data_IF_237405703740
#
_entry.id   IF_237405703740
#
_cell.length_a   1.000
_cell.length_b   1.000
_cell.length_c   1.000
_cell.angle_alpha   90.00
_cell.angle_beta   90.00
_cell.angle_gamma   90.00
#
_symmetry.space_group_name_H-M   'P 1'
#
loop_
_entity.id
_entity.type
_entity.pdbx_description
1 polymer ?
#
# COMPACT_ATOMS: atom_id res chain seq x y z
N UNK A 1 -26.54 26.60 14.13
CA UNK A 1 -25.33 25.77 13.58
C UNK A 1 -26.23 24.39 13.43
N UNK A 2 -25.81 23.62 13.03
CA UNK A 2 -25.44 21.82 13.09
C UNK A 2 -24.19 21.04 12.84
N UNK A 3 -23.67 20.43 14.24
CA UNK A 3 -22.11 20.40 14.26
C UNK A 3 -21.63 19.13 13.30
N UNK A 4 -20.30 19.86 12.84
CA UNK A 4 -19.64 18.39 11.61
C UNK A 4 -19.54 17.17 12.45
N UNK A 5 -20.01 16.15 12.04
CA UNK A 5 -19.94 15.08 12.68
C UNK A 5 -18.58 14.54 11.92
N UNK A 6 -17.22 14.71 12.88
CA UNK A 6 -15.81 14.39 12.87
C UNK A 6 -16.19 12.82 12.35
N UNK A 7 -15.43 12.56 10.97
CA UNK A 7 -15.89 11.38 10.54
C UNK A 7 -14.65 10.62 10.88
N UNK A 8 -14.50 9.22 11.60
CA UNK A 8 -13.65 8.37 12.53
C UNK A 8 -13.49 7.61 11.45
N UNK A 9 -12.37 8.30 10.08
CA UNK A 9 -11.97 7.74 9.22
C UNK A 9 -10.49 6.83 9.72
N UNK A 10 -9.99 6.76 10.89
CA UNK A 10 -9.29 5.81 11.32
C UNK A 10 -9.64 4.36 11.90
N UNK A 11 -11.37 4.36 11.98
CA UNK A 11 -11.99 2.93 12.30
C UNK A 11 -12.60 2.77 11.22
N UNK A 12 -12.82 3.22 9.70
CA UNK A 12 -13.27 2.52 8.75
C UNK A 12 -12.09 2.03 7.99
N UNK A 13 -10.87 2.44 8.11
CA UNK A 13 -9.47 2.33 7.67
C UNK A 13 -9.30 0.83 8.26
N UNK A 14 -9.41 0.28 9.41
CA UNK A 14 -9.36 -0.58 10.44
C UNK A 14 -10.48 -1.88 9.89
N UNK A 15 -11.02 -1.33 9.73
CA UNK A 15 -12.25 -2.02 8.95
C UNK A 15 -12.35 -2.68 7.49
N UNK A 16 -11.31 -2.01 6.41
CA UNK A 16 -11.38 -2.40 5.70
C UNK A 16 -10.15 -2.97 5.67
N UNK A 17 -9.41 -2.82 6.20
CA UNK A 17 -8.16 -3.75 6.52
C UNK A 17 -8.49 -5.18 6.87
N UNK A 18 -9.29 -5.23 8.18
CA UNK A 18 -9.77 -6.68 8.65
C UNK A 18 -10.78 -7.53 7.52
N UNK A 19 -11.31 -6.90 7.11
CA UNK A 19 -11.84 -6.90 5.84
C UNK A 19 -11.37 -8.04 4.82
N UNK A 20 -10.00 -7.05 4.35
CA UNK A 20 -9.49 -7.43 3.60
C UNK A 20 -8.63 -9.09 4.40
N UNK A 21 -8.00 -8.49 5.08
CA UNK A 21 -7.94 -10.13 6.16
C UNK A 21 -8.29 -11.02 5.82
N UNK A 22 -9.80 -11.34 5.80
CA UNK A 22 -10.68 -12.33 6.42
C UNK A 22 -11.02 -12.59 4.56
N UNK A 23 -11.09 -12.15 4.03
CA UNK A 23 -11.46 -12.43 2.12
C UNK A 23 -10.07 -13.29 1.53
N UNK A 24 -8.79 -12.45 2.26
CA UNK A 24 -7.19 -13.50 2.10
C UNK A 24 -7.54 -14.72 2.40
N UNK A 25 -8.01 -15.11 3.10
CA UNK A 25 -8.36 -16.29 3.83
C UNK A 25 -9.15 -17.35 3.55
N UNK A 26 -10.01 -16.45 2.89
CA UNK A 26 -10.89 -17.50 1.50
C UNK A 26 -10.31 -18.27 0.66
N UNK A 27 -9.56 -17.49 0.11
CA UNK A 27 -8.66 -17.58 -1.64
C UNK A 27 -7.94 -18.65 -1.02
N UNK A 28 -7.32 -19.02 -0.38
CA UNK A 28 -6.86 -20.15 0.08
C UNK A 28 -7.39 -21.76 -0.51
N UNK A 29 -8.44 -21.46 -0.55
CA UNK A 29 -9.79 -22.56 -0.71
C UNK A 29 -10.33 -22.82 -1.54
N UNK A 30 -10.57 -21.46 -2.55
CA UNK A 30 -11.23 -21.51 -3.83
C UNK A 30 -11.01 -21.27 -5.19
N UNK A 31 -9.60 -21.33 -5.07
CA UNK A 31 -8.93 -20.90 -6.72
C UNK A 31 -9.24 -20.03 -7.31
N UNK A 32 -9.82 -19.14 -6.89
CA UNK A 32 -10.27 -17.84 -7.99
C UNK A 32 -9.03 -17.37 -8.90
N UNK A 33 -9.22 -17.08 -10.20
CA UNK A 33 -8.49 -16.21 -11.25
C UNK A 33 -7.89 -14.68 -10.83
N UNK A 34 -6.68 -15.11 -10.47
CA UNK A 34 -6.09 -13.97 -9.84
C UNK A 34 -5.64 -12.18 -10.06
N UNK A 35 -6.39 -12.51 -11.87
CA UNK A 35 -6.06 -11.03 -12.19
C UNK A 35 -7.52 -10.15 -12.19
N UNK A 36 -8.68 -11.71 -11.66
CA UNK A 36 -10.31 -10.63 -11.50
C UNK A 36 -10.03 -10.01 -9.91
N UNK A 37 -9.82 -11.17 -9.30
CA UNK A 37 -9.41 -10.70 -7.32
C UNK A 37 -8.84 -9.63 -7.77
N UNK A 38 -7.40 -9.21 -8.26
CA UNK A 38 -6.44 -7.89 -8.27
C UNK A 38 -7.29 -6.61 -8.74
N UNK A 39 -7.99 -6.73 -9.53
CA UNK A 39 -9.01 -5.78 -10.13
C UNK A 39 -10.05 -4.96 -9.10
N UNK A 40 -10.72 -6.45 -8.32
CA UNK A 40 -11.68 -6.48 -7.71
C UNK A 40 -11.12 -5.48 -6.41
N UNK A 41 -10.27 -5.90 -5.95
CA UNK A 41 -8.87 -4.97 -4.40
C UNK A 41 -8.92 -3.63 -5.02
N UNK A 42 -8.50 -3.61 -6.09
CA UNK A 42 -8.45 -2.04 -6.93
C UNK A 42 -9.21 -1.16 -7.11
N UNK A 43 -10.61 -1.53 -7.34
CA UNK A 43 -12.20 -0.92 -7.24
C UNK A 43 -12.54 -0.92 -5.87
N UNK A 44 -12.30 -1.98 -5.01
CA UNK A 44 -13.01 -1.65 -3.45
C UNK A 44 -11.97 -0.89 -2.86
N UNK A 45 -10.24 -0.41 -3.09
CA UNK A 45 -9.91 0.64 -2.80
C UNK A 45 -9.95 2.04 -2.84
N UNK A 46 -10.39 1.77 -4.65
CA UNK A 46 -10.95 3.26 -5.14
C UNK A 46 -11.93 3.87 -4.62
N UNK A 47 -13.65 3.13 -4.07
CA UNK A 47 -14.52 3.80 -3.69
C UNK A 47 -14.05 3.29 -1.80
N UNK A 48 -13.45 2.88 -1.49
CA UNK A 48 -13.54 3.05 0.06
C UNK A 48 -11.89 3.93 0.82
N UNK A 49 -11.24 4.49 -0.28
CA UNK A 49 -9.69 4.73 0.74
C UNK A 49 -10.02 5.83 0.50
N UNK A 50 -10.05 6.77 1.63
CA UNK A 50 -10.08 8.65 1.46
C UNK A 50 -8.90 9.10 0.91
N UNK A 51 -9.05 9.87 -0.10
CA UNK A 51 -7.16 10.87 -0.38
C UNK A 51 -6.41 11.04 0.66
N UNK A 52 -6.67 11.35 1.57
CA UNK A 52 -5.84 11.63 2.75
C UNK A 52 -4.73 10.23 3.13
N UNK A 53 -4.98 9.35 2.70
CA UNK A 53 -4.24 7.68 2.97
C UNK A 53 -3.62 7.71 1.80
N UNK A 54 -3.73 8.21 0.58
CA UNK A 54 -2.99 8.02 -0.75
C UNK A 54 -1.82 9.17 -0.57
N UNK A 55 -2.08 10.93 0.15
CA UNK A 55 -1.45 11.06 0.30
C UNK A 55 -0.23 11.00 1.11
N UNK A 56 -1.20 10.84 2.50
CA UNK A 56 -0.16 9.85 3.76
C UNK A 56 0.77 8.92 3.04
N UNK A 57 0.23 7.84 2.02
CA UNK A 57 1.69 7.01 1.57
C UNK A 57 2.40 7.63 0.89
N UNK A 58 2.36 8.60 -0.15
CA UNK A 58 3.09 9.23 -0.78
C UNK A 58 4.48 10.12 -0.09
N UNK A 59 3.59 10.43 1.09
CA UNK A 59 4.68 11.61 1.48
C UNK A 59 5.73 10.41 2.87
N UNK A 60 5.01 9.03 2.84
CA UNK A 60 5.86 8.23 3.73
C UNK A 60 6.83 7.63 2.79
N UNK A 61 6.28 7.38 1.53
CA UNK A 61 7.28 6.81 0.39
C UNK A 61 8.39 7.70 -0.38
N UNK A 62 8.40 8.94 0.29
CA UNK A 62 9.37 10.22 -0.19
C UNK A 62 10.45 9.72 0.97
N UNK A 63 9.54 9.78 2.10
CA UNK A 63 10.53 9.46 3.21
C UNK A 63 11.24 8.30 4.06
N UNK A 64 10.58 7.32 2.78
CA UNK A 64 11.33 5.70 3.15
C UNK A 64 12.69 5.52 2.23
N UNK A 65 13.72 5.18 3.65
CA UNK A 65 15.06 5.26 3.68
C UNK A 65 15.23 3.00 4.38
N UNK A 66 15.77 2.59 3.64
CA UNK A 66 16.31 1.40 3.90
C UNK A 66 17.53 1.23 5.30
N UNK A 67 17.14 1.60 6.44
CA UNK A 67 17.62 1.55 7.58
C UNK A 67 18.01 0.33 8.48
N UNK A 68 17.60 -0.74 7.97
CA UNK A 68 17.94 -2.13 8.71
C UNK A 68 17.95 -3.30 7.68
N UNK A 69 17.82 -4.62 7.76
CA UNK A 69 17.17 -5.62 6.23
C UNK A 69 16.59 -4.99 5.42
N UNK A 70 16.92 -5.63 4.39
CA UNK A 70 16.61 -5.61 3.01
C UNK A 70 14.96 -5.81 2.94
N UNK A 71 14.85 -6.99 3.65
CA UNK A 71 13.27 -7.32 3.86
C UNK A 71 12.62 -6.64 4.40
N UNK A 72 12.76 -5.98 5.61
CA UNK A 72 11.81 -5.25 6.34
C UNK A 72 11.62 -3.58 5.32
N UNK A 73 12.67 -3.62 4.71
CA UNK A 73 12.90 -2.30 3.75
C UNK A 73 11.27 -2.89 2.42
N UNK A 74 11.04 -4.15 1.77
CA UNK A 74 11.07 -4.75 0.85
C UNK A 74 9.48 -4.58 1.59
N UNK A 75 9.29 -4.68 2.87
CA UNK A 75 8.08 -4.95 3.19
C UNK A 75 7.44 -3.99 3.19
N UNK A 76 7.76 -2.82 4.22
CA UNK A 76 7.54 -1.54 4.10
C UNK A 76 6.81 -1.39 2.65
N UNK A 77 8.28 -1.37 1.84
CA UNK A 77 7.97 -0.46 0.48
C UNK A 77 6.63 -1.21 0.11
N UNK A 78 6.41 -2.29 -0.23
CA UNK A 78 5.40 -3.16 -0.49
C UNK A 78 3.97 -2.99 -0.20
N UNK A 79 3.74 -2.48 1.31
CA UNK A 79 2.58 -2.26 1.85
C UNK A 79 2.54 -0.61 1.38
N UNK A 80 2.82 0.22 1.23
CA UNK A 80 2.96 1.97 0.71
C UNK A 80 2.58 1.35 -1.12
N UNK A 81 2.77 0.77 -1.75
CA UNK A 81 2.64 -0.11 -2.98
C UNK A 81 1.34 -0.09 -2.47
N UNK A 82 0.89 -0.78 -2.37
CA UNK A 82 -0.87 -1.04 -2.13
C UNK A 82 -1.63 -0.03 -1.44
N UNK A 83 -1.31 1.14 -0.86
CA UNK A 83 -1.91 2.08 -1.06
C UNK A 83 -1.86 3.19 -2.11
N UNK A 84 -0.81 3.27 -2.67
CA UNK A 84 -0.46 3.69 -3.98
C UNK A 84 -0.69 2.75 -5.34
N UNK A 85 -2.14 2.94 -5.41
CA UNK A 85 -1.97 1.55 -6.95
C UNK A 85 -1.96 2.19 -8.03
N UNK A 86 -2.56 3.80 -8.01
CA UNK A 86 -1.76 4.16 -9.99
C UNK A 86 -0.62 4.47 -10.11
N UNK A 87 0.81 4.30 -9.00
CA UNK A 87 1.80 4.37 -9.58
C UNK A 87 2.50 3.66 -10.77
N UNK A 88 3.00 4.37 -11.89
CA UNK A 88 4.05 3.56 -12.75
C UNK A 88 4.76 2.42 -12.18
N UNK A 89 5.06 1.12 -12.79
CA UNK A 89 6.29 0.25 -12.56
C UNK A 89 7.61 1.14 -12.55
N UNK A 90 7.70 1.98 -13.20
CA UNK A 90 9.29 3.03 -13.65
C UNK A 90 9.31 3.70 -12.28
N UNK A 91 7.97 4.85 -12.00
CA UNK A 91 8.07 5.58 -10.35
C UNK A 91 7.96 4.50 -9.78
N UNK A 92 7.77 3.29 -9.33
CA UNK A 92 7.81 2.75 -8.00
C UNK A 92 9.66 2.17 -8.09
N UNK A 93 10.19 1.27 -9.14
CA UNK A 93 11.86 1.40 -9.13
C UNK A 93 12.17 2.50 -9.02
N UNK A 94 11.92 4.00 -9.54
CA UNK A 94 12.69 4.94 -9.20
C UNK A 94 12.72 4.88 -7.46
N UNK A 95 11.46 4.96 -7.04
CA UNK A 95 11.51 5.43 -5.36
C UNK A 95 11.95 3.95 -4.80
N UNK A 96 11.76 3.00 -5.00
CA UNK A 96 12.72 1.82 -4.51
C UNK A 96 14.08 1.79 -4.47
N UNK A 97 14.84 1.81 -5.28
CA UNK A 97 16.28 1.98 -5.41
C UNK A 97 17.04 3.47 -4.87
N UNK A 98 16.04 4.40 -5.03
CA UNK A 98 16.55 5.65 -4.44
C UNK A 98 16.26 5.63 -2.62
N UNK A 99 15.60 4.21 -2.16
CA UNK A 99 15.30 4.10 -0.73
C UNK A 99 15.76 3.16 -0.42
N UNK A 100 17.18 2.44 -0.99
CA UNK A 100 18.09 1.47 -0.53
C UNK A 100 19.61 2.17 -0.08
N UNK A 101 19.81 1.50 0.80
CA UNK A 101 21.55 2.05 1.17
C UNK A 101 22.16 2.59 0.27
N UNK A 102 22.83 3.04 0.17
CA UNK A 102 24.01 3.66 -0.50
C UNK A 102 25.24 2.68 -1.06
N UNK A 103 25.23 1.49 -0.43
CA UNK A 103 26.25 0.54 -1.07
C UNK A 103 25.53 -0.66 -1.24
N UNK A 104 23.90 -1.07 -1.25
CA UNK A 104 23.11 -2.20 -1.45
C UNK A 104 22.80 -1.30 -2.98
N UNK A 105 22.78 -0.20 -3.19
CA UNK A 105 22.40 0.38 -4.62
C UNK A 105 23.34 0.30 -5.27
N UNK A 106 24.64 0.42 -5.33
CA UNK A 106 26.21 0.47 -6.14
C UNK A 106 26.42 -1.19 -6.41
N UNK A 107 25.64 -1.81 -6.06
CA UNK A 107 25.82 -3.67 -6.11
C UNK A 107 24.87 -3.95 -6.93
N UNK A 108 23.25 -3.41 -7.15
CA UNK A 108 22.44 -3.68 -7.49
C UNK A 108 22.23 -2.29 -9.09
N UNK A 109 23.83 -1.75 -9.73
CA UNK A 109 23.55 -1.05 -10.54
C UNK A 109 24.24 -2.13 -11.70
#
# INVERSE_FOLDING_TARGET
>A
MPESRSHNGAREARQVDNFFWHLERRRYTDGCDIKAWDRFKLELKRQFYPESIKDMAMINLRRLRQKGSIREYVKEYSTLMLEIPEMSKRQRLCFFVDGLQQWVATELR
#
